data_IF_290180358700
#
_entry.id   IF_290180358700
#
_cell.length_a   1.000
_cell.length_b   1.000
_cell.length_c   1.000
_cell.angle_alpha   90.00
_cell.angle_beta   90.00
_cell.angle_gamma   90.00
#
_symmetry.space_group_name_H-M   'P 1'
#
loop_
_entity.id
_entity.type
_entity.pdbx_description
1 polymer ?
#
# COMPACT_ATOMS: atom_id res chain seq x y z
N UNK A 1 -31.29 -4.71 -41.50
CA UNK A 1 -32.01 -4.39 -40.26
C UNK A 1 -30.90 -5.94 -39.55
N UNK A 2 -30.29 -7.14 -39.41
CA UNK A 2 -30.01 -8.22 -39.04
C UNK A 2 -28.59 -7.51 -38.56
N UNK A 3 -27.63 -6.95 -39.51
CA UNK A 3 -26.75 -6.10 -39.41
C UNK A 3 -26.25 -5.52 -38.47
N UNK A 4 -27.51 -4.61 -37.78
CA UNK A 4 -27.70 -3.46 -36.96
C UNK A 4 -27.80 -4.32 -35.95
N UNK A 5 -28.18 -5.07 -35.28
CA UNK A 5 -28.55 -5.82 -34.60
C UNK A 5 -27.05 -6.65 -34.35
N UNK A 6 -26.16 -6.80 -34.98
CA UNK A 6 -24.62 -7.67 -34.93
C UNK A 6 -23.70 -6.84 -34.61
N UNK A 7 -24.03 -5.33 -35.04
CA UNK A 7 -22.45 -4.24 -34.74
C UNK A 7 -23.26 -3.87 -33.52
N UNK A 8 -24.21 -4.00 -32.94
CA UNK A 8 -24.93 -3.50 -31.45
C UNK A 8 -24.46 -4.98 -30.29
N UNK A 9 -24.53 -6.13 -30.94
CA UNK A 9 -24.01 -6.91 -30.11
C UNK A 9 -22.46 -6.98 -30.02
N UNK A 10 -21.63 -6.66 -30.80
CA UNK A 10 -20.25 -6.89 -31.24
C UNK A 10 -19.76 -5.51 -29.97
N UNK A 11 -20.50 -3.90 -29.91
CA UNK A 11 -19.94 -2.93 -29.09
C UNK A 11 -19.93 -3.58 -27.81
N UNK A 12 -21.44 -4.08 -26.98
CA UNK A 12 -21.30 -4.93 -26.10
C UNK A 12 -20.44 -5.47 -25.90
N UNK A 13 -19.93 -6.98 -26.01
CA UNK A 13 -18.84 -7.61 -25.72
C UNK A 13 -17.23 -6.99 -25.61
N UNK A 14 -17.55 -5.50 -26.50
CA UNK A 14 -16.35 -4.46 -26.59
C UNK A 14 -16.09 -3.76 -25.24
N UNK A 15 -17.17 -3.70 -24.70
CA UNK A 15 -17.16 -2.89 -23.53
C UNK A 15 -17.27 -3.76 -22.53
N UNK A 16 -17.63 -4.88 -22.43
CA UNK A 16 -17.67 -6.09 -21.16
C UNK A 16 -16.37 -6.73 -21.05
N UNK A 17 -15.49 -6.45 -22.01
CA UNK A 17 -13.72 -6.68 -22.31
C UNK A 17 -13.35 -5.95 -21.50
N UNK A 18 -13.33 -4.51 -21.60
CA UNK A 18 -12.68 -3.49 -20.65
C UNK A 18 -12.69 -4.17 -19.47
N UNK A 19 -11.23 -3.94 -18.97
CA UNK A 19 -10.64 -4.30 -17.93
C UNK A 19 -11.47 -3.40 -16.78
N UNK A 20 -12.35 -4.00 -16.06
CA UNK A 20 -12.55 -2.64 -14.68
C UNK A 20 -11.61 -2.39 -13.97
N UNK A 21 -12.07 -1.20 -14.00
CA UNK A 21 -10.50 -0.68 -12.74
C UNK A 21 -10.45 -1.38 -11.81
N UNK A 22 -8.85 -2.06 -11.93
CA UNK A 22 -8.75 -2.89 -11.05
C UNK A 22 -8.69 -2.33 -9.78
N UNK A 23 -9.22 -3.30 -8.63
CA UNK A 23 -9.22 -2.32 -7.21
C UNK A 23 -8.03 -3.63 -6.56
N UNK A 24 -6.94 -2.39 -6.29
CA UNK A 24 -5.70 -2.42 -5.77
C UNK A 24 -6.25 -2.77 -4.25
N UNK A 25 -5.90 -3.90 -3.91
CA UNK A 25 -6.12 -4.89 -2.45
C UNK A 25 -4.71 -5.02 -2.22
N UNK A 26 -4.14 -4.14 -1.08
CA UNK A 26 -2.93 -4.55 -0.46
C UNK A 26 -3.24 -4.78 1.38
N UNK A 27 -2.83 -6.56 1.07
CA UNK A 27 -2.93 -6.52 2.72
C UNK A 27 -1.49 -6.95 3.50
N UNK A 28 -1.66 -5.58 4.50
CA UNK A 28 -0.59 -5.69 4.89
C UNK A 28 0.43 -6.26 6.14
N UNK A 29 -0.38 -7.42 6.00
CA UNK A 29 0.18 -8.49 6.82
C UNK A 29 0.64 -8.94 6.53
N UNK A 30 0.72 -9.13 5.02
CA UNK A 30 1.77 -9.98 4.07
C UNK A 30 2.52 -9.18 3.50
N UNK A 31 2.73 -7.84 3.78
CA UNK A 31 4.22 -6.83 3.10
C UNK A 31 4.92 -7.59 3.99
N UNK A 32 6.23 -7.71 3.07
CA UNK A 32 7.42 -7.70 3.62
C UNK A 32 8.30 -6.66 4.12
N UNK A 33 9.69 -6.56 4.51
CA UNK A 33 10.46 -5.48 4.22
C UNK A 33 11.35 -5.25 2.66
N UNK A 34 11.30 -6.10 2.44
CA UNK A 34 11.65 -6.33 0.94
C UNK A 34 10.68 -5.79 0.33
N UNK A 35 9.10 -6.12 0.04
CA UNK A 35 8.46 -5.70 -0.96
C UNK A 35 8.14 -4.52 -0.46
N UNK A 36 8.45 -3.19 0.83
CA UNK A 36 8.40 -2.36 0.84
C UNK A 36 9.41 -1.71 0.26
N UNK A 37 10.55 -2.01 0.39
CA UNK A 37 11.73 -1.37 -0.41
C UNK A 37 11.72 -1.25 -2.02
N UNK A 38 11.22 -2.19 -2.47
CA UNK A 38 11.20 -2.52 -3.76
C UNK A 38 10.29 -1.33 -4.34
N UNK A 39 9.17 -0.83 -3.72
CA UNK A 39 8.51 0.40 -4.19
C UNK A 39 9.15 1.72 -4.65
N UNK A 40 8.43 2.13 -5.56
CA UNK A 40 9.02 3.65 -6.07
C UNK A 40 8.72 4.59 -4.66
N UNK A 41 9.25 5.67 -4.37
CA UNK A 41 9.09 6.35 -3.70
C UNK A 41 8.04 6.92 -3.08
N UNK A 42 7.17 6.91 -4.29
CA UNK A 42 5.91 7.92 -3.64
C UNK A 42 4.97 6.78 -3.09
N UNK A 43 4.90 5.36 -3.32
CA UNK A 43 4.36 4.06 -3.09
C UNK A 43 4.73 3.61 -1.11
N UNK A 44 5.71 3.50 -0.97
CA UNK A 44 6.73 3.59 0.27
C UNK A 44 5.78 4.90 1.06
N UNK A 45 5.80 5.77 0.21
CA UNK A 45 5.31 6.94 1.36
C UNK A 45 4.13 6.87 1.47
N UNK A 46 3.20 6.91 0.57
CA UNK A 46 1.62 6.06 0.69
C UNK A 46 1.26 4.75 2.28
N UNK A 47 2.37 3.48 2.17
CA UNK A 47 2.27 2.80 3.38
C UNK A 47 2.46 3.19 4.27
N UNK A 48 3.50 4.25 4.16
CA UNK A 48 4.09 4.72 5.92
C UNK A 48 3.27 5.67 6.41
N UNK A 49 2.51 6.33 5.57
CA UNK A 49 1.48 7.05 6.00
C UNK A 49 0.20 6.24 6.86
N UNK A 50 -0.26 5.15 5.53
CA UNK A 50 -1.12 4.54 6.06
C UNK A 50 -0.48 3.66 7.57
N UNK A 51 0.40 2.95 7.34
CA UNK A 51 0.62 2.39 8.79
C UNK A 51 1.23 3.48 10.35
N UNK A 52 1.54 4.64 9.99
CA UNK A 52 1.75 5.91 10.91
C UNK A 52 0.03 6.02 11.56
N UNK A 53 -0.97 6.16 10.68
CA UNK A 53 -2.35 6.25 11.22
C UNK A 53 -2.58 5.14 11.87
N UNK A 54 -2.67 3.98 11.46
CA UNK A 54 -2.80 2.26 12.14
C UNK A 54 -2.34 2.63 13.53
N UNK A 55 -1.20 2.68 13.66
CA UNK A 55 -0.26 2.83 14.87
C UNK A 55 -0.71 3.81 15.51
N UNK A 56 -1.04 4.95 15.40
CA UNK A 56 -1.23 6.57 16.16
C UNK A 56 -2.41 6.51 16.38
N UNK A 57 -3.83 5.47 15.81
CA UNK A 57 -5.31 5.18 16.41
C UNK A 57 -5.20 3.55 17.58
N UNK A 58 -4.17 3.29 17.17
CA UNK A 58 -4.04 1.95 18.34
C UNK A 58 -3.67 2.15 19.91
N UNK A 59 -2.55 3.59 19.55
CA UNK A 59 -2.35 4.07 20.69
C UNK A 59 -3.22 5.32 21.05
N UNK A 60 -3.91 5.46 20.36
CA UNK A 60 -5.43 6.43 20.92
C UNK A 60 -4.63 7.71 20.58
N UNK A 61 -3.57 7.73 20.03
CA UNK A 61 -3.11 9.09 19.52
C UNK A 61 -4.06 9.74 17.82
N UNK A 62 -3.82 11.05 18.10
CA UNK A 62 -4.68 11.84 16.84
C UNK A 62 -3.43 13.07 16.78
N UNK A 63 -2.44 13.11 16.93
CA UNK A 63 -1.26 13.78 16.49
C UNK A 63 -0.66 13.25 15.37
N UNK A 64 -0.27 13.89 14.63
CA UNK A 64 0.42 13.44 13.57
C UNK A 64 1.85 14.52 13.68
N UNK A 65 3.02 14.09 14.05
CA UNK A 65 4.13 14.57 13.68
C UNK A 65 4.97 14.24 12.66
N UNK A 66 5.21 15.25 11.21
CA UNK A 66 5.91 14.91 10.36
C UNK A 66 7.29 14.68 10.27
N UNK A 67 7.93 15.46 11.08
CA UNK A 67 8.95 15.31 11.33
C UNK A 67 9.48 13.95 11.76
N UNK A 68 8.82 14.02 12.78
CA UNK A 68 9.40 12.31 13.43
C UNK A 68 8.77 11.41 12.34
N UNK A 69 7.42 11.09 11.86
CA UNK A 69 7.55 10.55 10.15
C UNK A 69 8.66 10.12 9.76
N UNK A 70 9.22 11.27 9.31
CA UNK A 70 10.46 11.39 8.47
C UNK A 70 11.50 10.20 9.13
N UNK A 71 11.73 10.52 10.08
CA UNK A 71 12.86 10.07 10.93
C UNK A 71 12.81 8.69 11.05
N UNK A 72 11.38 8.25 11.99
CA UNK A 72 11.13 7.13 11.88
C UNK A 72 10.95 6.07 10.21
N UNK A 73 10.37 6.79 9.68
CA UNK A 73 10.82 6.08 8.06
C UNK A 73 11.84 5.85 7.58
N UNK A 74 12.86 6.68 7.86
CA UNK A 74 14.25 6.50 7.86
C UNK A 74 14.99 4.99 8.47
N UNK A 75 14.42 4.88 9.85
CA UNK A 75 14.95 3.70 10.53
C UNK A 75 14.36 2.62 9.99
N UNK A 76 12.98 2.84 10.05
CA UNK A 76 12.47 1.25 9.54
C UNK A 76 12.99 1.24 8.02
N UNK A 77 13.28 1.87 6.98
CA UNK A 77 14.14 1.57 6.02
C UNK A 77 15.38 0.60 6.07
N UNK A 78 15.98 1.59 7.33
CA UNK A 78 17.43 0.89 7.44
C UNK A 78 17.22 -0.81 8.14
N UNK A 79 16.15 -0.58 9.05
CA UNK A 79 16.35 -1.98 9.78
C UNK A 79 15.78 -3.03 8.45
N UNK A 80 14.86 -2.73 7.89
CA UNK A 80 14.37 -3.54 6.40
C UNK A 80 15.01 -3.66 5.60
N UNK A 81 16.58 -3.11 5.06
CA UNK A 81 17.26 -3.35 4.26
C UNK A 81 18.11 -4.90 5.38
N UNK A 82 18.27 -5.00 6.35
CA UNK A 82 18.90 -6.23 7.28
C UNK A 82 17.59 -7.43 7.46
N UNK A 83 16.31 -6.82 7.26
CA UNK A 83 15.62 -8.00 7.72
C UNK A 83 14.27 -7.66 6.64
N UNK A 84 14.73 -8.50 5.32
CA UNK A 84 13.81 -7.81 4.36
C UNK A 84 12.52 -9.41 3.77
N UNK A 85 13.07 -10.20 4.90
CA UNK A 85 11.83 -11.69 4.73
C UNK A 85 10.96 -11.48 6.03
N UNK A 86 10.99 -10.03 7.01
CA UNK A 86 10.37 -10.09 7.83
C UNK A 86 9.20 -9.21 7.23
N UNK A 87 7.84 -9.11 8.14
CA UNK A 87 6.77 -8.40 7.91
C UNK A 87 7.49 -7.23 7.99
N UNK A 88 6.29 -6.19 7.69
CA UNK A 88 6.94 -5.04 7.50
C UNK A 88 5.91 -4.72 8.96
N UNK A 89 4.57 -4.51 9.27
CA UNK A 89 4.48 -4.45 10.62
C UNK A 89 5.04 -5.07 12.02
N UNK A 90 5.28 -5.93 11.50
CA UNK A 90 6.47 -6.56 12.76
C UNK A 90 7.84 -5.98 13.08
N UNK A 91 8.24 -5.62 12.16
CA UNK A 91 9.41 -4.62 11.62
C UNK A 91 9.06 -3.28 12.44
N UNK A 92 7.99 -2.64 12.55
CA UNK A 92 8.16 -1.24 12.60
C UNK A 92 7.37 -1.58 14.57
N UNK A 93 6.97 -2.40 14.68
CA UNK A 93 6.29 -2.89 16.13
C UNK A 93 7.84 -3.00 16.79
N UNK A 94 9.01 -3.81 16.48
CA UNK A 94 10.09 -4.30 17.03
C UNK A 94 11.30 -2.79 16.90
N UNK A 95 11.22 -2.13 15.91
CA UNK A 95 11.79 -1.17 16.44
C UNK A 95 11.07 -0.22 17.42
N UNK A 96 10.17 -0.16 17.57
CA UNK A 96 9.08 0.43 18.84
C UNK A 96 8.89 2.16 18.19
N UNK A 97 8.90 2.38 16.85
CA UNK A 97 8.31 3.71 16.31
C UNK A 97 7.38 3.94 15.74
N UNK A 98 6.15 4.42 16.79
CA UNK A 98 4.51 4.82 16.54
C UNK A 98 4.05 6.28 16.31
N UNK A 99 4.95 7.17 15.90
CA UNK A 99 4.39 7.97 15.06
C UNK A 99 5.30 8.87 14.45
#
# INVERSE_FOLDING_TARGET
>A
MRRNVLFIAAILLVAASLPSAAQIRVDMNNMTCGNWLGYSPENREFVRYWMSGYYNAASNSNILNYDRLQKNSAKVAAYCKSHKSQSLPTAIKNIGLWD
#
